data_IF_383479043146
#
_entry.id   IF_383479043146
#
_cell.length_a   1.000
_cell.length_b   1.000
_cell.length_c   1.000
_cell.angle_alpha   90.00
_cell.angle_beta   90.00
_cell.angle_gamma   90.00
#
_symmetry.space_group_name_H-M   'P 1'
#
loop_
_entity.id
_entity.type
_entity.pdbx_description
1 polymer ?
#
# COMPACT_ATOMS: atom_id res chain seq x y z
N UNK A 1 -3.96 1.86 28.00
CA UNK A 1 -3.98 1.80 26.53
C UNK A 1 -5.24 2.49 26.26
N UNK A 2 -4.54 3.37 25.21
CA UNK A 2 -5.54 4.21 24.23
C UNK A 2 -6.86 2.93 23.40
N UNK A 3 -8.34 3.85 22.74
CA UNK A 3 -8.39 3.46 21.84
C UNK A 3 -7.88 3.36 20.24
N UNK A 4 -7.49 2.71 19.74
CA UNK A 4 -7.18 3.20 18.34
C UNK A 4 -8.19 4.33 17.69
N UNK A 5 -9.11 4.47 18.28
CA UNK A 5 -9.99 5.57 17.97
C UNK A 5 -10.15 6.38 18.60
N UNK A 6 -9.44 6.66 19.75
CA UNK A 6 -8.81 7.96 20.21
C UNK A 6 -8.75 8.63 19.79
N UNK A 7 -8.59 9.92 19.46
CA UNK A 7 -8.65 11.63 19.17
C UNK A 7 -7.14 11.48 19.80
N UNK A 8 -6.77 10.83 21.24
CA UNK A 8 -5.33 11.08 21.30
C UNK A 8 -4.42 9.60 21.00
N UNK A 9 -4.48 8.88 20.24
CA UNK A 9 -4.05 7.79 19.75
C UNK A 9 -3.11 8.24 18.61
N UNK A 10 -3.34 9.06 17.99
CA UNK A 10 -2.41 10.57 17.77
C UNK A 10 -1.59 10.12 16.80
N UNK A 11 -1.03 9.00 16.39
CA UNK A 11 0.21 8.70 15.70
C UNK A 11 -0.34 8.71 14.08
N UNK A 12 1.29 9.37 13.58
CA UNK A 12 1.21 9.67 11.98
C UNK A 12 1.92 8.27 11.13
N UNK A 13 1.77 7.12 11.40
CA UNK A 13 2.13 5.59 10.98
C UNK A 13 1.80 5.96 9.18
N UNK A 14 3.05 5.13 8.82
CA UNK A 14 2.80 5.40 7.54
C UNK A 14 2.59 6.94 6.62
N UNK A 15 2.59 7.51 7.04
CA UNK A 15 3.15 9.41 6.73
C UNK A 15 3.54 9.08 5.16
N UNK A 16 3.52 9.89 4.47
CA UNK A 16 4.65 10.04 3.26
C UNK A 16 5.78 10.87 3.52
N UNK A 17 6.88 10.22 3.19
CA UNK A 17 8.18 10.91 3.53
C UNK A 17 8.10 12.09 2.72
N UNK A 18 9.25 13.16 2.91
CA UNK A 18 9.38 14.44 2.57
C UNK A 18 10.14 14.25 1.25
N UNK A 19 10.69 13.17 0.84
CA UNK A 19 11.12 12.87 -0.36
C UNK A 19 9.82 12.01 -1.31
N UNK A 20 8.73 12.02 -1.11
CA UNK A 20 7.62 11.16 -1.37
C UNK A 20 6.99 11.85 -2.91
N UNK A 21 7.21 13.03 -2.52
CA UNK A 21 6.64 13.68 -4.21
C UNK A 21 7.64 13.37 -5.37
N UNK A 22 8.86 13.21 -4.95
CA UNK A 22 9.62 12.61 -6.34
C UNK A 22 9.21 11.25 -7.18
N UNK A 23 8.32 10.27 -6.39
CA UNK A 23 7.76 9.50 -6.68
C UNK A 23 6.78 9.58 -8.02
N UNK A 24 6.01 11.28 -8.20
CA UNK A 24 5.78 11.06 -9.45
C UNK A 24 6.34 11.46 -10.35
N UNK A 25 7.32 11.58 -10.22
CA UNK A 25 8.41 12.05 -11.60
C UNK A 25 9.52 10.71 -11.95
N UNK A 26 10.17 9.66 -10.79
CA UNK A 26 10.23 8.86 -10.65
C UNK A 26 9.90 7.92 -9.51
N UNK A 27 9.28 7.05 -10.06
CA UNK A 27 8.01 5.99 -8.89
C UNK A 27 8.88 5.23 -8.16
N UNK A 28 10.11 4.90 -8.51
CA UNK A 28 10.38 3.99 -7.72
C UNK A 28 11.93 4.69 -6.96
N UNK A 29 12.11 6.03 -7.37
CA UNK A 29 12.98 6.47 -6.37
C UNK A 29 12.42 6.54 -4.98
N UNK A 30 14.38 6.45 -4.16
CA UNK A 30 13.79 5.57 -2.63
C UNK A 30 12.89 4.92 -2.11
N UNK A 31 13.09 3.99 -2.83
CA UNK A 31 11.73 2.59 -2.51
C UNK A 31 12.61 1.44 -1.94
N UNK A 32 12.07 0.42 -1.30
CA UNK A 32 12.74 -0.43 -0.70
C UNK A 32 11.73 -1.47 -1.44
N UNK A 33 12.53 -2.65 -1.95
CA UNK A 33 11.49 -4.00 -2.22
C UNK A 33 11.62 -5.17 -0.99
N UNK A 34 9.84 -5.26 -0.61
CA UNK A 34 9.59 -6.15 0.28
C UNK A 34 10.26 -7.63 0.18
N UNK A 35 9.72 -8.78 0.88
CA UNK A 35 10.14 -9.88 0.25
C UNK A 35 9.36 -10.31 -1.02
N UNK A 36 7.99 -9.89 -1.09
CA UNK A 36 7.01 -10.36 -2.01
C UNK A 36 7.59 -9.39 -2.94
N UNK A 37 8.25 -8.93 -3.42
CA UNK A 37 9.09 -8.21 -4.88
C UNK A 37 8.17 -7.07 -4.71
N UNK A 38 6.94 -6.52 -4.02
CA UNK A 38 6.31 -5.55 -3.92
C UNK A 38 7.13 -4.26 -3.75
N UNK A 39 7.52 -3.00 -4.15
CA UNK A 39 7.84 -1.82 -4.06
C UNK A 39 7.51 -0.98 -2.83
N UNK A 40 7.94 -0.32 -1.90
CA UNK A 40 7.52 1.22 -0.98
C UNK A 40 8.43 1.74 -0.74
N UNK A 41 7.71 3.12 -0.60
CA UNK A 41 8.43 4.03 0.00
C UNK A 41 9.23 3.78 1.14
N UNK A 42 10.02 4.04 1.87
CA UNK A 42 10.57 4.01 3.38
C UNK A 42 9.39 4.40 4.10
N UNK A 43 9.39 3.67 4.79
CA UNK A 43 8.53 4.29 6.29
C UNK A 43 7.15 3.36 5.69
N UNK A 44 6.65 3.45 4.31
CA UNK A 44 5.22 3.03 3.96
C UNK A 44 4.95 1.30 3.95
N UNK A 45 3.94 1.23 4.61
CA UNK A 45 3.50 0.16 4.10
C UNK A 45 2.05 -0.34 4.01
N UNK A 46 1.17 0.91 3.36
CA UNK A 46 0.08 0.72 2.75
C UNK A 46 -0.36 0.99 1.26
N UNK A 47 0.68 2.11 0.96
CA UNK A 47 0.58 2.34 0.02
C UNK A 47 1.69 2.02 -1.45
N UNK A 48 1.78 1.05 -2.43
CA UNK A 48 3.22 0.45 -3.04
C UNK A 48 3.47 1.71 -4.25
N UNK A 49 2.35 2.88 -4.63
CA UNK A 49 2.94 3.47 -5.54
C UNK A 49 1.72 4.82 -5.14
N UNK A 50 2.26 6.16 -5.40
CA UNK A 50 1.64 7.30 -5.85
C UNK A 50 1.31 7.68 -7.23
N UNK A 51 2.39 7.06 -8.23
CA UNK A 51 2.67 7.50 -9.24
C UNK A 51 1.11 7.33 -10.22
N UNK A 52 1.34 8.32 -11.14
CA UNK A 52 0.13 8.49 -11.83
C UNK A 52 0.11 8.84 -13.76
N UNK A 53 1.33 8.58 -13.81
CA UNK A 53 1.42 8.60 -15.71
C UNK A 53 2.83 10.29 -15.62
N UNK A 54 3.43 9.83 -16.14
CA UNK A 54 4.54 11.15 -16.10
C UNK A 54 4.24 12.17 -17.53
N UNK A 55 3.28 11.54 -18.42
CA UNK A 55 2.51 12.32 -19.42
C UNK A 55 1.51 13.01 -18.93
N UNK A 56 0.12 12.39 -17.94
CA UNK A 56 -0.39 13.01 -16.97
C UNK A 56 -0.06 13.99 -16.33
N UNK A 57 1.15 13.76 -15.54
CA UNK A 57 1.71 14.69 -14.81
C UNK A 57 2.07 16.07 -15.58
N UNK A 58 2.82 16.06 -16.33
CA UNK A 58 3.46 16.79 -17.27
C UNK A 58 2.19 17.55 -17.83
N UNK A 59 1.15 17.03 -18.14
CA UNK A 59 -0.21 18.02 -18.80
C UNK A 59 -0.78 18.45 -17.72
N UNK A 60 -0.94 17.94 -16.47
CA UNK A 60 -1.62 18.44 -15.26
C UNK A 60 -0.90 20.08 -15.37
N UNK A 61 0.75 19.97 -15.42
CA UNK A 61 1.20 20.84 -15.16
C UNK A 61 1.19 22.32 -16.11
N UNK A 62 0.72 21.98 -17.37
CA UNK A 62 0.53 22.56 -18.55
C UNK A 62 -0.58 23.43 -18.21
N UNK A 63 -2.06 22.68 -17.85
CA UNK A 63 -3.25 23.15 -16.81
C UNK A 63 -2.82 23.82 -16.73
N UNK A 64 -2.17 23.79 -15.14
CA UNK A 64 -1.68 24.75 -14.23
C UNK A 64 -1.26 25.67 -14.99
N UNK A 65 -0.29 25.69 -15.58
CA UNK A 65 0.66 27.11 -16.10
C UNK A 65 -0.37 27.91 -16.97
N UNK A 66 -1.18 27.26 -18.10
CA UNK A 66 -2.09 28.03 -19.11
C UNK A 66 -3.31 27.90 -17.88
N UNK A 67 -3.04 28.62 -17.23
CA UNK A 67 -5.24 28.54 -16.46
C UNK A 67 -5.29 30.07 -16.33
N UNK A 68 -6.31 30.20 -16.86
CA UNK A 68 -7.05 31.11 -16.85
C UNK A 68 -9.19 31.10 -15.88
N UNK A 69 -8.75 29.68 -15.64
CA UNK A 69 -9.78 29.16 -15.11
C UNK A 69 -10.21 29.43 -13.34
N UNK A 70 -10.63 29.64 -13.10
CA UNK A 70 -11.20 29.12 -11.28
C UNK A 70 -10.94 27.84 -11.24
N UNK A 71 -12.02 26.63 -11.95
CA UNK A 71 -11.91 25.75 -11.60
C UNK A 71 -10.39 24.97 -11.66
N UNK A 72 -9.67 25.39 -12.40
CA UNK A 72 -8.33 24.77 -12.70
C UNK A 72 -7.38 24.80 -11.15
N UNK A 73 -7.70 26.30 -10.77
CA UNK A 73 -6.97 27.09 -9.70
C UNK A 73 -8.07 26.21 -8.39
N UNK A 74 -8.93 25.69 -8.60
CA UNK A 74 -9.46 24.74 -7.28
C UNK A 74 -9.14 24.19 -7.17
N UNK A 75 -8.86 23.06 -8.53
CA UNK A 75 -8.56 21.69 -8.52
C UNK A 75 -6.92 21.16 -8.17
N UNK A 76 -5.96 22.51 -8.40
CA UNK A 76 -4.78 22.93 -8.09
C UNK A 76 -4.60 22.99 -6.45
N UNK A 77 -5.34 23.74 -6.00
CA UNK A 77 -5.30 23.80 -4.57
C UNK A 77 -5.75 22.73 -3.75
N UNK A 78 -6.34 21.98 -4.10
CA UNK A 78 -6.69 20.32 -3.08
C UNK A 78 -5.56 19.85 -3.69
N UNK A 79 -4.95 19.29 -4.69
CA UNK A 79 -4.06 18.83 -4.83
C UNK A 79 -2.78 19.31 -4.03
N UNK A 80 -2.38 20.51 -4.26
CA UNK A 80 -1.16 20.61 -3.36
C UNK A 80 -1.44 20.33 -1.50
N UNK A 81 -2.77 21.26 -1.47
CA UNK A 81 -3.39 20.72 0.39
C UNK A 81 -3.30 19.30 0.48
N UNK A 82 -3.84 18.20 -0.48
CA UNK A 82 -3.87 17.00 0.02
C UNK A 82 -2.31 16.61 -0.27
N UNK A 83 -1.02 16.83 -0.99
CA UNK A 83 -0.06 16.30 -0.82
C UNK A 83 0.94 16.48 0.30
N UNK A 84 0.31 17.69 0.80
CA UNK A 84 1.21 18.73 2.14
C UNK A 84 0.43 17.85 3.22
N UNK A 85 -0.96 17.20 3.46
CA UNK A 85 -1.44 16.60 4.39
C UNK A 85 -1.18 15.40 4.25
N UNK A 86 -0.39 15.16 2.86
CA UNK A 86 -0.28 13.48 2.67
C UNK A 86 1.22 13.12 3.66
N UNK A 87 2.22 14.47 3.76
CA UNK A 87 3.36 14.18 4.54
C UNK A 87 3.02 14.05 5.99
N UNK A 88 1.53 14.11 6.24
CA UNK A 88 1.71 14.01 7.97
C UNK A 88 2.24 14.68 8.71
N UNK A 89 3.30 14.13 9.66
CA UNK A 89 3.68 14.55 11.15
C UNK A 89 5.22 15.12 10.18
N UNK A 90 5.62 14.67 9.24
CA UNK A 90 6.85 15.37 8.36
C UNK A 90 6.41 16.46 8.11
N UNK A 91 5.59 17.10 7.41
CA UNK A 91 5.06 18.26 6.72
C UNK A 91 4.79 19.21 7.13
N UNK A 92 4.71 19.18 8.89
CA UNK A 92 4.56 20.15 9.68
C UNK A 92 3.19 20.97 10.13
N UNK A 93 2.35 20.66 8.66
CA UNK A 93 1.08 21.43 8.21
C UNK A 93 -0.12 20.72 9.20
N UNK A 94 0.05 18.94 8.93
CA UNK A 94 -0.91 18.06 9.63
C UNK A 94 -0.75 18.45 10.97
N UNK A 95 0.25 18.25 11.77
CA UNK A 95 0.85 18.87 13.10
C UNK A 95 0.18 20.23 13.60
N UNK A 96 0.05 21.19 12.82
CA UNK A 96 -0.57 22.13 13.55
C UNK A 96 -1.70 21.51 13.15
N UNK A 97 -2.48 21.39 12.20
CA UNK A 97 -4.33 21.02 12.03
C UNK A 97 -4.47 20.34 13.15
N UNK A 98 -4.11 19.37 13.15
CA UNK A 98 -4.59 18.22 14.91
C UNK A 98 -4.86 19.46 16.01
N UNK A 99 -3.74 20.41 16.05
CA UNK A 99 -4.15 21.03 17.46
C UNK A 99 -5.32 21.82 17.20
N UNK A 100 -5.49 22.54 16.40
CA UNK A 100 -6.69 23.41 16.22
C UNK A 100 -7.97 22.45 15.63
N UNK A 101 -7.53 21.27 15.25
CA UNK A 101 -8.86 20.54 14.65
C UNK A 101 -8.67 18.99 15.11
N UNK A 102 -8.70 18.50 16.15
CA UNK A 102 -8.62 17.45 16.56
C UNK A 102 -9.13 16.11 16.10
N UNK A 103 -10.00 16.14 16.21
CA UNK A 103 -10.86 15.16 15.08
C UNK A 103 -10.18 14.77 13.87
N UNK A 104 -9.38 15.43 13.43
CA UNK A 104 -8.59 15.21 12.42
C UNK A 104 -7.80 14.24 12.27
N UNK A 105 -7.30 14.27 13.67
CA UNK A 105 -6.48 13.01 14.15
C UNK A 105 -7.01 11.41 13.83
N UNK A 106 -8.31 11.59 13.77
CA UNK A 106 -9.22 10.13 13.39
C UNK A 106 -8.43 9.52 12.31
N UNK A 107 -7.58 10.50 11.34
CA UNK A 107 -7.24 9.75 10.11
C UNK A 107 -5.44 9.73 10.38
N UNK A 108 -5.70 8.40 10.87
CA UNK A 108 -4.69 7.56 11.45
C UNK A 108 -3.23 7.65 10.66
N UNK A 109 -3.68 7.24 9.22
CA UNK A 109 -2.58 7.54 7.90
C UNK A 109 -3.02 8.57 6.87
N UNK A 110 -1.71 9.32 7.23
CA UNK A 110 -2.00 10.77 6.28
C UNK A 110 -1.84 10.05 4.53
N UNK A 111 -0.67 9.11 4.04
CA UNK A 111 -0.70 9.10 3.11
C UNK A 111 -1.97 8.76 2.49
N UNK A 112 -3.40 8.64 3.08
CA UNK A 112 -4.28 8.60 2.35
C UNK A 112 -4.91 9.79 1.48
N UNK A 113 -4.65 11.20 1.71
CA UNK A 113 -5.08 12.51 1.25
C UNK A 113 -4.83 12.05 -0.09
N UNK A 114 -3.47 11.26 -0.21
CA UNK A 114 -2.81 11.35 -2.00
C UNK A 114 -4.10 10.99 -2.72
N UNK A 115 -5.29 10.12 -1.97
CA UNK A 115 -6.33 10.31 -2.81
C UNK A 115 -6.89 10.84 -3.58
N UNK A 116 -6.79 12.52 -2.72
CA UNK A 116 -7.87 13.91 -3.57
C UNK A 116 -6.85 13.74 -4.72
N UNK A 117 -5.02 14.14 -4.99
CA UNK A 117 -4.59 14.16 -5.72
C UNK A 117 -4.68 13.07 -6.89
N UNK A 118 -4.75 12.22 -6.85
CA UNK A 118 -5.18 10.47 -7.91
C UNK A 118 -6.05 11.17 -8.32
N UNK A 119 -7.14 11.90 -7.99
CA UNK A 119 -8.36 12.29 -8.72
C UNK A 119 -8.19 13.66 -9.65
N UNK A 120 -7.66 14.95 -8.97
CA UNK A 120 -7.43 16.09 -9.44
C UNK A 120 -6.40 16.72 -10.12
N UNK A 121 -5.48 15.20 -10.28
CA UNK A 121 -4.08 15.82 -11.33
C UNK A 121 -4.73 15.32 -12.45
N UNK A 122 -5.47 14.23 -12.67
CA UNK A 122 -6.03 13.94 -14.08
C UNK A 122 -7.13 14.32 -14.47
N UNK A 123 -7.45 15.21 -13.82
CA UNK A 123 -8.71 16.39 -14.54
C UNK A 123 -7.79 17.37 -14.46
N UNK A 124 -6.99 17.70 -14.01
CA UNK A 124 -6.13 18.84 -14.25
C UNK A 124 -5.37 18.81 -15.77
N UNK A 125 -5.13 17.59 -16.08
CA UNK A 125 -4.69 17.22 -17.19
C UNK A 125 -5.29 17.15 -18.18
N UNK A 126 -6.41 16.66 -17.97
CA UNK A 126 -7.69 17.20 -19.28
C UNK A 126 -8.07 18.23 -19.54
N UNK A 127 -8.24 19.23 -18.76
CA UNK A 127 -7.91 20.71 -18.73
C UNK A 127 -7.08 21.10 -19.88
N UNK A 128 -6.18 20.60 -19.46
CA UNK A 128 -4.52 21.29 -20.73
C UNK A 128 -4.71 20.09 -22.22
N UNK A 129 -5.31 18.94 -21.88
CA UNK A 129 -5.98 18.35 -23.52
C UNK A 129 -7.33 19.55 -23.49
N UNK A 130 -7.89 19.89 -23.09
CA UNK A 130 -9.30 21.20 -23.57
C UNK A 130 -8.41 22.15 -24.20
N UNK A 131 -8.25 22.27 -23.19
CA UNK A 131 -7.38 24.21 -23.82
C UNK A 131 -6.39 23.84 -25.13
N UNK A 132 -5.77 23.15 -25.50
CA UNK A 132 -4.90 22.56 -26.75
C UNK A 132 -5.69 22.09 -27.76
N UNK A 133 -6.45 21.41 -27.35
CA UNK A 133 -6.79 20.35 -28.50
C UNK A 133 -7.84 21.14 -29.38
N UNK A 134 -8.83 22.07 -28.27
CA UNK A 134 -10.12 22.62 -28.83
C UNK A 134 -10.06 24.27 -29.02
N UNK A 135 -9.18 24.83 -28.97
CA UNK A 135 -8.64 26.15 -29.00
C UNK A 135 -7.49 26.41 -30.25
N UNK A 136 -7.35 27.17 -30.54
CA UNK A 136 -6.36 28.01 -31.38
C UNK A 136 -5.10 27.91 -30.67
N UNK A 137 -5.17 27.81 -29.14
CA UNK A 137 -3.56 27.11 -28.56
C UNK A 137 -3.16 26.13 -28.94
N UNK A 138 -4.24 25.28 -29.64
CA UNK A 138 -3.33 23.97 -30.47
C UNK A 138 -1.75 24.21 -31.32
N UNK A 139 -1.65 25.43 -31.34
CA UNK A 139 -0.37 25.84 -32.41
C UNK A 139 0.77 26.54 -31.51
N UNK A 140 0.59 26.57 -30.24
CA UNK A 140 1.64 26.31 -28.91
C UNK A 140 1.95 25.55 -28.41
N UNK A 141 1.59 24.27 -28.43
CA UNK A 141 1.42 22.97 -27.87
C UNK A 141 3.02 22.19 -27.67
N UNK A 142 3.06 22.57 -29.15
CA UNK A 142 4.77 21.86 -29.50
C UNK A 142 5.93 23.36 -29.00
N UNK A 143 5.49 24.19 -29.00
CA UNK A 143 6.71 25.22 -27.53
C UNK A 143 6.43 24.79 -26.09
N UNK A 144 5.18 24.38 -25.50
CA UNK A 144 4.90 24.40 -23.98
C UNK A 144 5.29 23.09 -23.90
N UNK A 145 5.23 22.17 -24.61
CA UNK A 145 5.26 20.50 -24.83
C UNK A 145 7.02 20.10 -24.35
N UNK A 146 7.74 21.30 -25.12
CA UNK A 146 9.21 21.15 -24.89
C UNK A 146 9.65 21.77 -23.71
N UNK A 147 8.59 23.12 -23.66
CA UNK A 147 9.34 23.48 -22.39
C UNK A 147 9.12 22.83 -21.07
N UNK A 148 8.38 22.24 -21.08
CA UNK A 148 7.77 21.44 -20.06
C UNK A 148 8.26 20.17 -19.80
N UNK A 149 9.19 19.79 -21.31
CA UNK A 149 9.59 18.39 -21.29
C UNK A 149 11.11 18.54 -20.85
N UNK A 150 11.91 19.77 -20.93
CA UNK A 150 12.98 20.02 -20.28
C UNK A 150 13.05 20.18 -19.21
N UNK A 151 12.44 20.90 -18.27
CA UNK A 151 12.04 20.84 -17.18
C UNK A 151 11.63 19.58 -16.23
N UNK A 152 11.16 18.48 -17.13
CA UNK A 152 10.57 17.28 -16.35
C UNK A 152 12.17 16.51 -17.08
N UNK A 153 12.63 16.64 -17.75
CA UNK A 153 13.98 16.02 -17.68
C UNK A 153 15.01 16.58 -17.05
N UNK A 154 14.90 17.58 -16.82
CA UNK A 154 16.17 18.17 -16.02
C UNK A 154 15.91 18.06 -14.39
N UNK A 155 14.88 17.83 -13.86
CA UNK A 155 13.98 17.26 -12.38
C UNK A 155 14.58 16.04 -12.63
N UNK A 156 14.11 14.98 -13.18
CA UNK A 156 14.25 13.46 -13.00
C UNK A 156 15.58 13.67 -13.66
N UNK A 157 16.47 13.86 -13.93
CA UNK A 157 18.36 13.76 -14.12
C UNK A 157 19.20 14.66 -12.64
N UNK A 158 18.17 15.47 -12.38
CA UNK A 158 18.69 15.87 -10.58
C UNK A 158 18.29 14.86 -9.71
N UNK A 159 16.99 14.37 -9.51
CA UNK A 159 16.83 13.27 -8.64
C UNK A 159 17.47 12.11 -8.95
N UNK A 160 18.15 11.32 -10.32
CA UNK A 160 18.63 10.53 -10.31
C UNK A 160 20.25 10.63 -9.79
N UNK A 161 20.79 11.86 -10.11
CA UNK A 161 21.96 12.59 -9.73
C UNK A 161 21.97 12.34 -7.88
N UNK A 162 21.14 13.01 -8.01
CA UNK A 162 20.67 13.02 -5.78
C UNK A 162 21.02 11.83 -5.45
N UNK A 163 20.12 10.17 -6.10
CA UNK A 163 20.51 9.42 -6.31
C UNK A 163 21.32 8.28 -5.73
N UNK A 164 22.31 8.73 -6.40
CA UNK A 164 23.77 8.74 -7.36
C UNK A 164 24.66 8.66 -5.57
N UNK A 165 24.75 9.90 -5.36
CA UNK A 165 25.50 10.81 -4.59
C UNK A 165 25.18 10.42 -3.23
N UNK A 166 23.28 10.61 -3.00
CA UNK A 166 22.64 10.41 -1.71
C UNK A 166 21.95 8.86 -1.58
N UNK A 167 22.82 7.74 -1.73
CA UNK A 167 21.54 6.53 -1.81
C UNK A 167 20.59 6.77 -0.71
N UNK A 168 19.85 6.33 -0.62
CA UNK A 168 18.93 5.85 0.78
C UNK A 168 18.47 4.03 1.16
N UNK A 169 18.93 3.58 2.45
CA UNK A 169 19.16 2.64 2.92
C UNK A 169 17.91 1.61 1.85
N UNK A 170 18.71 0.54 1.53
CA UNK A 170 17.78 -0.60 1.55
C UNK A 170 17.72 -0.27 -0.20
N UNK A 171 17.88 1.04 -0.93
CA UNK A 171 17.71 1.44 -2.29
C UNK A 171 18.84 0.97 -3.56
N UNK A 172 17.93 0.18 -4.58
CA UNK A 172 18.52 -0.17 -5.42
C UNK A 172 18.86 0.58 -6.42
N UNK A 173 20.03 1.39 -6.82
CA UNK A 173 20.57 2.63 -8.15
C UNK A 173 20.25 1.89 -8.85
N UNK A 174 20.22 0.86 -9.44
CA UNK A 174 20.10 0.37 -10.85
C UNK A 174 18.27 0.44 -11.12
N UNK A 175 17.93 0.26 -10.58
CA UNK A 175 16.32 0.42 -9.86
C UNK A 175 15.42 1.41 -10.14
N UNK A 176 16.42 2.56 -9.63
CA UNK A 176 16.00 3.79 -8.94
C UNK A 176 15.99 4.38 -10.99
N UNK A 177 17.21 4.22 -11.29
CA UNK A 177 18.04 4.63 -12.79
C UNK A 177 17.04 4.15 -13.54
N UNK A 178 16.92 2.54 -14.00
CA UNK A 178 15.79 2.18 -14.76
C UNK A 178 14.27 2.36 -14.50
N UNK A 179 14.12 3.13 -13.23
CA UNK A 179 12.87 3.84 -13.15
C UNK A 179 12.85 5.53 -13.94
N UNK A 180 13.81 6.24 -13.62
CA UNK A 180 13.76 7.63 -14.03
C UNK A 180 14.07 7.92 -15.94
N UNK A 181 15.14 6.70 -16.12
CA UNK A 181 14.69 6.36 -17.82
C UNK A 181 13.87 6.16 -18.13
N UNK A 182 13.08 5.14 -18.13
CA UNK A 182 11.57 5.14 -18.51
C UNK A 182 10.46 5.84 -18.85
N UNK A 183 10.79 6.72 -17.43
CA UNK A 183 10.02 8.12 -17.67
C UNK A 183 10.25 8.89 -18.68
N UNK A 184 11.70 9.27 -18.73
CA UNK A 184 12.01 9.66 -19.86
C UNK A 184 11.40 8.96 -21.22
N UNK A 185 12.03 7.90 -21.51
CA UNK A 185 11.39 7.91 -22.53
C UNK A 185 9.80 7.61 -22.99
N UNK A 186 9.04 7.38 -21.78
CA UNK A 186 7.39 7.70 -22.11
C UNK A 186 7.14 9.12 -22.08
N UNK A 187 7.75 10.24 -21.59
CA UNK A 187 7.69 11.74 -21.30
C UNK A 187 7.60 12.31 -22.80
N UNK A 188 8.80 11.38 -23.47
CA UNK A 188 9.16 11.79 -24.86
C UNK A 188 8.19 11.55 -25.83
N UNK A 189 7.61 10.31 -25.61
CA UNK A 189 7.49 9.70 -26.77
C UNK A 189 5.45 10.05 -26.61
N UNK A 190 5.21 10.18 -25.41
CA UNK A 190 4.04 11.18 -24.98
C UNK A 190 3.57 12.54 -25.24
N UNK A 191 4.95 13.23 -25.42
CA UNK A 191 4.77 14.95 -25.72
C UNK A 191 5.04 14.56 -27.04
N UNK A 192 5.88 13.57 -27.74
CA UNK A 192 6.13 13.62 -29.00
C UNK A 192 4.66 13.38 -30.25
N UNK A 193 4.01 12.51 -29.34
CA UNK A 193 2.77 11.82 -29.94
C UNK A 193 1.73 13.15 -29.87
N UNK A 194 1.55 13.80 -29.18
CA UNK A 194 0.87 14.68 -28.66
C UNK A 194 1.40 16.03 -29.62
N UNK A 195 2.51 16.16 -30.12
CA UNK A 195 3.28 17.53 -30.92
C UNK A 195 3.03 17.04 -32.34
N UNK A 196 3.15 15.91 -32.94
CA UNK A 196 2.43 15.32 -33.84
C UNK A 196 0.94 15.30 -34.65
N UNK A 197 0.19 15.03 -32.95
CA UNK A 197 -1.70 14.93 -33.26
C UNK A 197 -1.61 16.61 -32.91
N UNK A 198 -1.16 17.27 -32.57
CA UNK A 198 -0.78 18.77 -32.98
C UNK A 198 -1.10 19.24 -34.15
N UNK A 199 -0.15 18.91 -34.74
CA UNK A 199 0.53 19.19 -36.34
C UNK A 199 -0.54 18.84 -37.74
N UNK A 200 -0.66 17.41 -37.58
CA UNK A 200 -1.63 16.73 -38.10
C UNK A 200 -3.50 17.26 -38.76
N UNK A 201 -3.15 17.62 -39.98
CA UNK A 201 -4.35 18.14 -40.35
C UNK A 201 -5.64 17.16 -40.95
N UNK A 202 -4.74 15.83 -41.05
CA UNK A 202 -5.94 14.85 -41.53
C UNK A 202 -6.13 14.12 -40.19
N UNK A 203 -7.59 13.45 -40.63
CA UNK A 203 -8.50 12.87 -39.04
C UNK A 203 -7.97 11.77 -39.25
N UNK A 204 -7.73 11.00 -40.18
CA UNK A 204 -6.53 9.20 -39.86
C UNK A 204 -5.60 9.33 -38.98
N UNK A 205 -4.72 9.61 -39.25
CA UNK A 205 -3.66 9.86 -38.39
C UNK A 205 -3.41 10.95 -37.56
N UNK A 206 -4.36 11.69 -37.22
CA UNK A 206 -4.52 12.31 -36.24
C UNK A 206 -5.35 11.30 -35.25
N UNK A 207 -6.50 10.59 -35.41
CA UNK A 207 -7.23 9.71 -34.59
C UNK A 207 -5.77 8.15 -34.12
N UNK A 208 -5.36 8.06 -35.19
CA UNK A 208 -4.44 6.73 -34.92
C UNK A 208 -3.22 7.60 -33.74
N UNK A 209 -3.16 8.87 -33.39
CA UNK A 209 -1.76 9.13 -32.70
C UNK A 209 -2.83 9.68 -31.36
N UNK A 210 -3.90 9.84 -31.55
CA UNK A 210 -4.97 10.36 -30.16
C UNK A 210 -5.08 8.97 -29.62
N UNK A 211 -5.19 8.05 -30.27
CA UNK A 211 -5.11 6.57 -29.81
C UNK A 211 -4.04 5.61 -29.13
N UNK A 212 -3.16 5.99 -29.81
CA UNK A 212 -1.57 6.09 -29.66
C UNK A 212 -1.29 6.51 -28.17
N UNK A 213 -2.08 7.31 -27.67
CA UNK A 213 -1.68 8.40 -26.35
C UNK A 213 -2.36 7.88 -25.74
N UNK A 214 -3.75 7.63 -25.75
CA UNK A 214 -3.99 6.65 -24.54
C UNK A 214 -3.13 5.65 -24.35
N UNK A 215 -2.75 4.61 -25.18
CA UNK A 215 -2.45 3.64 -24.90
C UNK A 215 -0.97 3.85 -24.26
N UNK A 216 -0.57 5.20 -24.65
CA UNK A 216 1.31 4.94 -24.21
C UNK A 216 0.78 5.89 -22.78
N UNK A 217 -0.22 6.72 -22.10
CA UNK A 217 -0.70 7.24 -20.86
C UNK A 217 -0.94 6.15 -19.77
N UNK A 218 -1.44 4.51 -20.59
CA UNK A 218 -2.15 3.49 -20.20
C UNK A 218 -0.76 2.53 -19.39
N UNK A 219 -0.07 2.46 -20.53
CA UNK A 219 1.51 1.60 -20.39
C UNK A 219 2.17 2.00 -19.54
N UNK A 220 2.19 3.54 -19.77
CA UNK A 220 3.23 4.40 -18.82
C UNK A 220 2.50 4.35 -16.99
N UNK A 221 1.63 3.94 -16.76
CA UNK A 221 0.85 3.64 -15.65
C UNK A 221 0.98 2.14 -15.31
N UNK A 222 0.91 0.99 -16.50
CA UNK A 222 0.81 -0.02 -16.28
C UNK A 222 2.29 -0.68 -15.46
N UNK A 223 3.13 -0.21 -16.36
CA UNK A 223 4.81 -0.61 -16.31
C UNK A 223 5.41 0.48 -15.19
N UNK A 224 5.21 0.99 -14.75
CA UNK A 224 5.93 2.08 -13.60
C UNK A 224 6.58 1.20 -12.26
N UNK A 225 6.07 0.00 -11.91
CA UNK A 225 6.43 -0.84 -10.89
C UNK A 225 6.40 -2.34 -11.45
N UNK A 226 7.01 -3.00 -11.16
CA UNK A 226 7.30 -4.63 -11.50
C UNK A 226 6.26 -5.18 -10.36
N UNK A 227 5.84 -6.23 -10.63
CA UNK A 227 4.93 -7.17 -9.73
C UNK A 227 4.48 -5.82 -8.49
N UNK A 228 3.63 -4.87 -8.54
CA UNK A 228 3.20 -4.32 -8.08
C UNK A 228 1.86 -5.30 -7.26
N UNK A 229 1.14 -5.86 -7.71
CA UNK A 229 0.29 -6.79 -7.27
C UNK A 229 0.76 -8.37 -7.74
N UNK A 230 1.63 -9.31 -6.98
CA UNK A 230 1.83 -9.98 -7.10
C UNK A 230 0.90 -11.32 -6.92
N UNK A 231 0.69 -12.23 -8.19
CA UNK A 231 -0.20 -13.23 -7.85
C UNK A 231 0.30 -14.83 -7.05
N UNK A 232 -1.03 -15.53 -6.63
CA UNK A 232 -0.27 -16.51 -6.41
C UNK A 232 -1.07 -17.68 -6.96
N UNK A 233 -1.01 -19.00 -6.89
CA UNK A 233 -1.29 -19.94 -7.39
C UNK A 233 -2.74 -20.06 -7.24
N UNK A 234 -3.64 -20.55 -7.98
CA UNK A 234 -5.53 -20.97 -6.73
C UNK A 234 -5.36 -22.04 -6.08
N UNK A 235 -4.39 -23.22 -6.28
CA UNK A 235 -4.60 -24.30 -5.09
C UNK A 235 -4.15 -23.66 -3.72
N UNK A 236 -3.38 -22.89 -3.53
CA UNK A 236 -2.87 -22.14 -2.24
C UNK A 236 -4.35 -21.98 -1.22
N UNK A 237 -5.12 -21.30 -2.07
CA UNK A 237 -6.85 -21.08 -1.74
C UNK A 237 -8.41 -21.99 -1.54
N UNK A 238 -7.38 -23.23 -1.62
CA UNK A 238 -8.21 -24.43 -1.61
C UNK A 238 -8.34 -24.80 -0.12
N UNK A 239 -9.63 -25.12 0.37
CA UNK A 239 -9.91 -25.34 1.78
C UNK A 239 -9.31 -27.31 1.86
N UNK A 240 -8.83 -27.67 3.03
CA UNK A 240 -8.39 -29.04 3.09
C UNK A 240 -7.33 -29.60 3.60
N UNK A 241 -6.35 -28.51 3.73
CA UNK A 241 -4.82 -28.96 3.85
C UNK A 241 -4.59 -30.20 4.48
N UNK A 242 -4.14 -30.81 4.00
CA UNK A 242 -3.82 -32.40 4.90
C UNK A 242 -3.48 -32.19 6.58
N UNK A 243 -2.46 -31.33 6.85
CA UNK A 243 -1.62 -30.54 7.76
C UNK A 243 -2.89 -30.71 8.64
N UNK A 244 -3.89 -30.15 8.19
CA UNK A 244 -5.17 -30.21 9.65
C UNK A 244 -5.58 -30.92 9.95
N UNK A 245 -6.03 -31.77 8.74
CA UNK A 245 -6.69 -33.13 8.93
C UNK A 245 -6.20 -33.86 10.05
N UNK A 246 -5.14 -33.75 10.29
CA UNK A 246 -4.67 -34.84 11.39
C UNK A 246 -4.36 -34.17 13.34
N UNK A 247 -5.40 -32.99 12.86
CA UNK A 247 -5.28 -32.64 14.15
C UNK A 247 -5.86 -33.47 15.46
N UNK A 248 -5.43 -33.81 16.21
CA UNK A 248 -6.47 -34.51 17.38
C UNK A 248 -6.12 -33.86 19.14
N UNK A 249 -7.00 -33.55 19.18
CA UNK A 249 -8.21 -32.94 18.84
C UNK A 249 -8.48 -32.17 17.93
N UNK A 250 -9.62 -31.81 16.78
CA UNK A 250 -9.67 -31.39 16.02
C UNK A 250 -10.50 -29.92 16.69
N UNK A 251 -9.58 -28.40 16.44
CA UNK A 251 -10.82 -27.57 17.11
C UNK A 251 -11.84 -26.95 16.33
N UNK A 252 -12.84 -26.97 17.36
CA UNK A 252 -14.26 -26.59 16.66
C UNK A 252 -15.19 -25.28 17.27
N UNK A 253 -15.76 -24.50 16.59
CA UNK A 253 -16.47 -23.50 17.09
C UNK A 253 -17.39 -23.94 18.50
N UNK A 254 -17.12 -22.99 19.50
CA UNK A 254 -17.74 -23.07 20.61
C UNK A 254 -17.10 -23.92 21.32
N UNK A 255 -15.97 -24.92 21.03
CA UNK A 255 -15.87 -25.88 21.78
C UNK A 255 -14.34 -25.64 22.28
N UNK A 256 -13.46 -25.62 21.18
CA UNK A 256 -11.78 -25.29 21.41
C UNK A 256 -10.93 -24.41 20.41
N UNK A 257 -10.10 -24.17 20.55
CA UNK A 257 -9.54 -23.15 19.66
C UNK A 257 -7.94 -23.45 19.35
N UNK A 258 -7.24 -22.79 18.55
CA UNK A 258 -5.73 -23.14 18.33
C UNK A 258 -4.76 -21.22 18.57
N UNK A 259 -3.58 -21.75 18.52
CA UNK A 259 -2.79 -20.47 19.17
C UNK A 259 -1.29 -20.64 18.52
N UNK A 260 -0.97 -19.81 17.94
CA UNK A 260 0.73 -19.72 17.77
C UNK A 260 1.39 -19.93 18.84
N UNK A 261 2.52 -20.30 18.57
CA UNK A 261 3.68 -20.19 19.40
C UNK A 261 4.34 -18.93 19.74
N UNK A 262 5.01 -18.40 20.55
CA UNK A 262 4.80 -16.55 20.15
C UNK A 262 6.81 -16.98 19.02
N UNK A 263 7.35 -17.52 19.29
CA UNK A 263 7.99 -18.11 17.84
C UNK A 263 7.74 -18.30 16.72
N UNK A 264 6.59 -19.13 16.79
CA UNK A 264 5.60 -19.45 15.30
C UNK A 264 5.07 -17.76 14.87
N UNK A 265 4.36 -17.34 16.02
CA UNK A 265 3.95 -15.70 15.18
C UNK A 265 4.95 -14.79 15.22
N UNK A 266 6.44 -14.91 15.56
CA UNK A 266 7.64 -13.94 14.72
C UNK A 266 8.20 -14.42 13.55
N UNK A 267 7.92 -15.41 13.87
CA UNK A 267 8.87 -16.47 12.30
C UNK A 267 7.43 -15.95 10.70
N UNK A 268 6.44 -15.79 11.43
CA UNK A 268 5.59 -14.79 10.11
C UNK A 268 6.62 -14.04 9.33
N UNK A 269 6.87 -13.14 10.15
CA UNK A 269 7.78 -11.86 9.47
C UNK A 269 8.86 -12.62 8.24
N UNK A 270 9.12 -13.58 8.46
CA UNK A 270 10.23 -14.43 7.20
C UNK A 270 9.79 -15.26 6.37
N UNK A 271 8.51 -14.54 5.11
CA UNK A 271 7.91 -15.36 4.25
C UNK A 271 8.69 -14.97 3.26
N UNK A 272 8.59 -16.72 2.31
CA UNK A 272 9.86 -16.91 1.12
C UNK A 272 8.91 -15.72 0.24
N UNK A 273 10.21 -15.22 -0.75
CA UNK A 273 9.51 -14.00 -1.85
C UNK A 273 8.75 -14.69 -2.70
N UNK A 274 8.70 -15.85 -2.94
CA UNK A 274 8.03 -16.36 -4.03
C UNK A 274 5.82 -16.22 -3.45
N UNK A 275 5.25 -15.79 -4.17
CA UNK A 275 4.25 -15.73 -3.67
C UNK A 275 2.78 -16.77 -3.61
N UNK A 276 3.20 -17.79 -4.02
CA UNK A 276 2.59 -19.15 -3.97
C UNK A 276 3.09 -19.56 -2.71
N UNK A 277 4.65 -20.02 -2.60
CA UNK A 277 4.97 -20.68 -1.31
C UNK A 277 5.19 -19.90 -0.09
N UNK A 278 4.95 -18.24 -0.20
CA UNK A 278 4.63 -17.63 0.72
C UNK A 278 3.42 -17.21 1.62
N UNK A 279 2.57 -17.44 0.28
CA UNK A 279 1.30 -17.48 1.06
C UNK A 279 0.81 -19.02 1.71
N UNK A 280 1.23 -20.29 0.86
CA UNK A 280 0.94 -21.57 1.57
C UNK A 280 1.69 -21.79 2.90
N UNK A 281 2.67 -20.71 3.03
CA UNK A 281 3.39 -21.02 4.54
C UNK A 281 2.49 -20.09 5.42
N UNK A 282 2.06 -18.95 5.69
CA UNK A 282 1.03 -18.42 6.32
C UNK A 282 -0.17 -19.16 6.57
N UNK A 283 -0.53 -20.10 5.12
CA UNK A 283 -2.25 -20.82 5.26
C UNK A 283 -1.81 -21.98 6.62
N UNK A 284 -0.43 -22.81 6.29
CA UNK A 284 -0.03 -23.72 7.13
C UNK A 284 0.09 -23.26 8.83
N UNK A 285 0.82 -22.06 9.08
CA UNK A 285 0.49 -21.51 10.24
C UNK A 285 -0.56 -20.93 10.49
N UNK A 286 -1.49 -20.68 9.65
CA UNK A 286 -2.87 -20.30 9.89
C UNK A 286 -2.73 -18.87 10.24
N UNK A 287 -1.39 -18.30 9.89
CA UNK A 287 -1.80 -16.82 10.18
C UNK A 287 -2.08 -15.43 9.92
N UNK A 288 -2.29 -14.90 10.55
CA UNK A 288 -3.65 -13.40 9.91
C UNK A 288 -4.95 -14.74 10.35
N UNK A 289 -5.67 -14.28 9.63
CA UNK A 289 -7.21 -14.92 8.68
C UNK A 289 -6.76 -16.09 8.09
N UNK A 290 -5.81 -16.58 7.44
CA UNK A 290 -5.51 -17.91 6.92
C UNK A 290 -6.31 -19.17 7.28
N UNK A 291 -7.10 -19.08 8.69
CA UNK A 291 -7.98 -20.11 9.58
C UNK A 291 -9.26 -20.48 9.03
N UNK A 292 -9.56 -19.21 8.34
CA UNK A 292 -11.21 -18.99 7.77
C UNK A 292 -11.46 -20.28 6.69
N UNK A 293 -10.43 -20.34 5.69
CA UNK A 293 -10.34 -21.41 4.71
C UNK A 293 -10.35 -22.95 5.48
N UNK A 294 -9.80 -23.03 6.55
CA UNK A 294 -10.32 -24.06 7.20
C UNK A 294 -10.95 -24.30 8.31
N UNK A 295 -11.96 -23.64 8.08
CA UNK A 295 -12.99 -23.44 9.55
C UNK A 295 -12.36 -24.10 10.98
N UNK A 296 -11.18 -23.48 11.13
CA UNK A 296 -10.70 -23.67 12.21
C UNK A 296 -10.79 -22.29 13.33
N UNK A 297 -10.96 -22.56 14.62
CA UNK A 297 -11.36 -21.56 15.46
C UNK A 297 -9.88 -21.58 15.99
N UNK A 298 -9.49 -19.92 16.10
CA UNK A 298 -8.18 -19.70 16.45
C UNK A 298 -8.58 -18.03 17.68
N UNK A 299 -7.20 -18.06 18.41
CA UNK A 299 -7.55 -17.22 19.89
C UNK A 299 -7.27 -15.82 18.79
N UNK A 300 -6.19 -15.71 18.06
CA UNK A 300 -5.76 -14.33 17.34
C UNK A 300 -6.38 -14.13 15.76
N UNK A 301 -5.86 -12.78 15.30
CA UNK A 301 -6.50 -12.62 14.11
C UNK A 301 -5.67 -11.03 13.30
N UNK A 302 -5.83 -11.08 12.30
CA UNK A 302 -5.71 -9.26 11.51
C UNK A 302 -7.48 -9.05 11.99
N UNK A 303 -7.13 -7.64 12.40
CA UNK A 303 -8.85 -7.14 12.36
C UNK A 303 -8.44 -5.70 12.29
N UNK A 304 -9.23 -4.70 11.43
CA UNK A 304 -8.90 -3.45 12.05
C UNK A 304 -9.35 -2.40 12.88
N UNK A 305 -9.95 -3.49 13.59
CA UNK A 305 -10.48 -2.96 15.16
C UNK A 305 -10.36 -4.07 15.67
N UNK A 306 -9.17 -3.90 17.29
CA UNK A 306 -9.38 -4.75 18.70
C UNK A 306 -10.50 -4.35 19.36
N UNK A 307 -10.72 -5.48 20.06
CA UNK A 307 -11.83 -5.09 21.33
C UNK A 307 -10.92 -4.76 22.38
N UNK A 308 -11.21 -3.44 23.40
CA UNK A 308 -11.05 -2.59 24.46
C UNK A 308 -10.00 -3.96 25.44
N UNK A 309 -10.76 -4.78 25.76
CA UNK A 309 -10.24 -5.67 26.75
C UNK A 309 -9.90 -7.15 26.81
N UNK A 310 -10.30 -7.44 25.21
CA UNK A 310 -9.83 -8.51 24.49
C UNK A 310 -8.38 -8.28 24.46
N UNK A 311 -7.89 -7.13 23.95
CA UNK A 311 -6.38 -6.70 23.16
C UNK A 311 -5.43 -7.13 24.58
N UNK A 312 -5.34 -6.45 25.72
CA UNK A 312 -4.56 -6.96 27.18
C UNK A 312 -4.42 -8.50 27.13
N UNK A 313 -5.47 -9.19 27.20
CA UNK A 313 -5.61 -10.84 27.58
C UNK A 313 -4.90 -11.59 26.06
N UNK A 314 -5.09 -10.70 25.28
CA UNK A 314 -4.21 -11.78 23.56
C UNK A 314 -2.54 -11.24 24.47
N UNK A 315 -1.98 -9.93 24.40
CA UNK A 315 -1.06 -9.80 25.00
C UNK A 315 -0.08 -10.46 26.07
N UNK A 316 -1.39 -10.80 27.34
CA UNK A 316 -0.79 -11.30 28.52
C UNK A 316 -0.20 -12.90 28.11
N UNK A 317 -0.96 -13.59 27.26
CA UNK A 317 -0.88 -14.96 27.19
C UNK A 317 0.65 -15.46 26.70
N UNK A 318 1.30 -14.92 26.20
CA UNK A 318 2.52 -14.61 26.21
C UNK A 318 3.37 -14.51 26.78
N UNK A 319 3.71 -14.83 28.08
CA UNK A 319 4.38 -14.82 29.24
C UNK A 319 6.00 -14.30 29.04
N UNK A 320 6.73 -15.02 27.88
CA UNK A 320 8.02 -14.47 27.04
C UNK A 320 7.87 -14.96 26.08
N UNK A 321 9.06 -14.84 25.57
CA UNK A 321 9.43 -15.21 23.32
C UNK A 321 9.31 -16.82 23.82
N UNK A 322 8.54 -17.67 24.37
CA UNK A 322 8.74 -18.97 23.83
C UNK A 322 7.69 -19.67 24.39
N UNK A 323 6.95 -19.13 25.93
CA UNK A 323 5.83 -20.29 26.52
C UNK A 323 4.37 -19.07 26.55
N UNK A 324 3.29 -19.79 26.36
CA UNK A 324 2.04 -19.57 26.27
C UNK A 324 2.14 -19.64 28.02
N UNK A 325 1.23 -18.58 28.74
CA UNK A 325 0.68 -18.84 29.93
C UNK A 325 -0.23 -20.14 30.14
N UNK A 326 0.28 -20.87 30.92
CA UNK A 326 -1.07 -21.91 30.85
C UNK A 326 -2.18 -22.46 31.10
N UNK A 327 -2.78 -21.48 32.23
CA UNK A 327 -3.84 -21.32 32.68
C UNK A 327 -4.84 -20.03 31.78
N UNK A 328 -4.38 -19.22 31.41
CA UNK A 328 -4.75 -18.16 30.46
C UNK A 328 -5.26 -19.36 29.49
N UNK A 329 -4.38 -20.11 28.88
CA UNK A 329 -4.19 -20.69 27.50
C UNK A 329 -5.42 -22.03 27.81
N UNK A 330 -5.54 -22.20 29.19
CA UNK A 330 -6.94 -22.95 29.31
C UNK A 330 -7.95 -22.79 29.34
N UNK A 331 -8.01 -21.28 30.21
CA UNK A 331 -9.23 -20.81 30.00
C UNK A 331 -9.84 -20.24 29.02
N UNK A 332 -8.84 -19.96 27.51
CA UNK A 332 -9.14 -19.78 26.21
C UNK A 332 -10.01 -20.71 25.68
N UNK A 333 -9.94 -21.86 26.10
CA UNK A 333 -9.91 -23.46 25.46
C UNK A 333 -9.08 -23.85 24.57
N UNK A 334 -7.16 -23.55 24.21
CA UNK A 334 -6.29 -24.17 23.07
C UNK A 334 -6.02 -25.55 23.44
N UNK A 335 -6.76 -26.18 22.84
CA UNK A 335 -6.38 -27.70 22.42
C UNK A 335 -5.09 -27.93 21.48
N UNK A 336 -5.00 -26.40 20.39
CA UNK A 336 -3.71 -27.07 19.64
C UNK A 336 -2.59 -25.89 20.07
N UNK A 337 -1.24 -25.90 19.85
CA UNK A 337 -0.22 -25.15 19.60
C UNK A 337 0.74 -25.25 18.60
N UNK A 338 1.27 -24.54 17.94
CA UNK A 338 2.24 -24.68 16.93
C UNK A 338 3.37 -25.31 17.64
N UNK A 339 4.40 -26.37 16.88
CA UNK A 339 5.64 -26.33 17.98
C UNK A 339 6.92 -25.45 18.15
N UNK A 340 7.20 -25.53 19.08
CA UNK A 340 8.55 -24.76 19.37
C UNK A 340 9.78 -24.60 18.24
N UNK A 341 9.81 -26.08 17.43
CA UNK A 341 10.95 -25.87 16.58
C UNK A 341 10.45 -26.19 15.17
N UNK A 342 9.29 -25.96 15.13
CA UNK A 342 8.83 -26.37 13.31
C UNK A 342 7.27 -25.58 13.57
N UNK A 343 6.98 -24.38 13.27
CA UNK A 343 5.92 -23.35 13.06
C UNK A 343 4.93 -23.93 11.81
N UNK A 344 4.72 -25.10 11.81
CA UNK A 344 4.30 -25.96 10.50
C UNK A 344 3.37 -26.76 11.15
N UNK A 345 3.90 -27.48 12.64
CA UNK A 345 3.37 -28.80 12.96
C UNK A 345 2.74 -28.59 14.11
N UNK A 346 1.56 -28.82 14.58
CA UNK A 346 0.80 -28.60 15.81
C UNK A 346 0.74 -29.64 16.29
N UNK A 347 0.65 -29.61 17.59
CA UNK A 347 0.96 -30.22 19.05
C UNK A 347 -0.22 -30.10 20.13
N UNK A 348 -0.90 -31.45 20.48
CA UNK A 348 -2.30 -30.97 21.42
C UNK A 348 -1.48 -30.20 22.56
N UNK A 349 -2.58 -30.13 23.29
CA UNK A 349 -2.21 -29.35 24.62
C UNK A 349 -3.88 -30.02 25.53
N UNK A 350 -3.16 -31.02 26.33
CA UNK A 350 -4.51 -31.95 26.56
C UNK A 350 -5.21 -31.12 27.90
N UNK A 351 -4.63 -30.36 28.39
CA UNK A 351 -4.67 -28.94 29.32
C UNK A 351 -5.77 -28.49 29.48
N UNK A 352 -6.29 -28.02 28.15
CA UNK A 352 -7.81 -26.89 27.65
C UNK A 352 -8.72 -27.58 28.60
N UNK A 353 -9.45 -26.35 28.95
CA UNK A 353 -10.83 -26.35 29.67
C UNK A 353 -11.96 -25.98 28.53
N UNK A 354 -12.89 -26.77 28.92
CA UNK A 354 -14.26 -26.45 27.98
C UNK A 354 -14.55 -24.98 28.00
N UNK A 355 -15.02 -23.98 26.29
CA UNK A 355 -15.02 -22.56 26.90
C UNK A 355 -16.04 -22.35 27.51
N UNK A 356 -15.87 -21.70 27.77
CA UNK A 356 -17.48 -20.75 29.29
C UNK A 356 -17.72 -19.74 28.39
N UNK A 357 -19.00 -19.83 27.53
CA UNK A 357 -20.28 -18.37 26.99
C UNK A 357 -21.06 -17.75 28.12
N UNK A 358 -21.24 -16.68 27.54
CA UNK A 358 -22.23 -16.07 28.16
C UNK A 358 -23.58 -16.53 28.18
N UNK A 359 -24.71 -17.50 28.85
CA UNK A 359 -25.75 -18.62 28.67
C UNK A 359 -26.01 -19.93 29.05
N UNK A 360 -24.73 -20.41 29.15
CA UNK A 360 -24.21 -21.85 29.86
C UNK A 360 -24.95 -21.85 31.31
N UNK A 361 -25.58 -22.79 31.06
CA UNK A 361 -25.91 -23.46 32.68
C UNK A 361 -24.91 -23.75 33.56
N UNK A 362 -24.95 -23.44 34.38
CA UNK A 362 -24.02 -23.93 35.48
C UNK A 362 -24.27 -25.42 36.40
N UNK A 363 -23.14 -26.56 35.98
CA UNK A 363 -23.51 -27.77 36.50
C UNK A 363 -23.00 -27.66 37.74
N UNK A 364 -22.97 -27.78 38.96
CA UNK A 364 -22.13 -28.06 40.03
C UNK A 364 -22.19 -29.66 40.46
N UNK A 365 -21.61 -29.90 40.16
CA UNK A 365 -20.81 -31.70 40.67
C UNK A 365 -20.57 -31.69 42.66
#
# INVERSE_FOLDING_TARGET
MHSERGVRYGDAGWSMPLSGWANFLVPLFRCTKSAAGVYFQQNQGWISSCYLGIGVFALSCLGIWKARDKRIWLLAAFTVLSLFLALGDNGLLMAGIRKLLPQIGLMRYPIKFVVIAVFTIPLLAAFAVQNYFSTEARKDFPRDARRIGFVFLGTILGLLAFAYFYPAENESWKTTLWSGLSRLVFLAVILGAGYLAARTAQLKPQLLLQTALLVLLWLDVVTHAPSQNPTAERSVYEPGLPSFQQLQPRPASGESRLALSFDSFIAQVNIPADPTKGFLSKRLALAENCNVFENIPKIDGFYSLYLRDERPVHYRIYTSTNTLHPHVADFLGICQVTSETNFFEWQPRPTYLPLITAGQKPIFV
#
